data_IF_152391836842
#
_entry.id   IF_152391836842
#
_cell.length_a   1.000
_cell.length_b   1.000
_cell.length_c   1.000
_cell.angle_alpha   90.00
_cell.angle_beta   90.00
_cell.angle_gamma   90.00
#
_symmetry.space_group_name_H-M   'P 1'
#
loop_
_entity.id
_entity.type
_entity.pdbx_description
1 polymer ?
#
# COMPACT_ATOMS: atom_id res chain seq x y z
N UNK A 1 -8.62 -11.16 -6.25
CA UNK A 1 -7.98 -11.35 -5.57
C UNK A 1 -8.27 -10.93 -3.97
N UNK A 2 -8.54 -12.46 -3.18
CA UNK A 2 -8.34 -12.77 -1.89
C UNK A 2 -7.46 -12.45 -1.62
N UNK A 3 -6.89 -10.98 -1.01
CA UNK A 3 -5.62 -10.40 -0.16
C UNK A 3 -6.34 -10.94 1.05
N UNK A 4 -4.98 -11.39 1.78
CA UNK A 4 -5.16 -11.79 3.17
C UNK A 4 -5.65 -10.39 4.25
N UNK A 5 -6.67 -10.23 5.20
CA UNK A 5 -7.00 -9.34 5.86
C UNK A 5 -5.56 -8.23 6.66
N UNK A 6 -4.29 -9.10 6.87
CA UNK A 6 -3.44 -9.17 7.42
C UNK A 6 -2.13 -9.26 7.39
N UNK A 7 -1.20 -9.00 6.77
CA UNK A 7 0.17 -9.58 6.29
C UNK A 7 1.16 -9.02 7.70
N UNK A 8 2.34 -9.92 8.04
CA UNK A 8 3.40 -10.02 8.68
C UNK A 8 2.99 -10.82 9.82
N UNK A 9 3.43 -10.47 11.13
CA UNK A 9 3.19 -11.28 12.62
C UNK A 9 5.19 -10.75 13.43
N UNK A 10 4.97 -11.29 14.40
CA UNK A 10 6.26 -11.84 15.06
C UNK A 10 7.35 -12.04 14.08
N UNK A 11 8.70 -11.56 14.34
CA UNK A 11 9.60 -11.54 13.83
C UNK A 11 9.89 -11.72 12.31
N UNK A 12 8.50 -10.93 11.83
CA UNK A 12 8.10 -10.49 10.04
C UNK A 12 8.34 -9.20 9.87
N UNK A 13 8.97 -8.74 8.65
CA UNK A 13 9.31 -7.37 7.67
C UNK A 13 8.31 -7.05 7.40
N UNK A 14 7.20 -6.14 7.20
CA UNK A 14 6.59 -6.13 6.23
C UNK A 14 7.08 -4.43 5.60
N UNK A 15 7.47 -4.46 4.26
CA UNK A 15 7.96 -3.29 3.62
C UNK A 15 6.56 -2.56 3.31
N UNK A 16 6.62 -1.03 3.39
CA UNK A 16 5.34 -0.31 3.14
C UNK A 16 5.41 0.54 1.92
N UNK A 17 4.73 1.10 0.90
CA UNK A 17 5.00 2.03 0.05
C UNK A 17 3.93 2.12 -0.63
N UNK A 18 4.01 3.45 -1.02
CA UNK A 18 2.89 4.24 -1.55
C UNK A 18 3.04 5.03 -3.54
N UNK A 19 2.42 4.83 -4.31
CA UNK A 19 2.65 4.99 -5.53
C UNK A 19 1.54 5.82 -6.37
N UNK A 20 1.77 6.78 -6.86
CA UNK A 20 0.96 7.58 -7.52
C UNK A 20 0.52 7.03 -9.39
N UNK A 21 -0.63 6.61 -9.51
CA UNK A 21 -0.62 5.40 -10.58
C UNK A 21 -1.44 6.92 -11.23
N UNK A 22 -1.31 6.20 -13.15
CA UNK A 22 -1.58 7.28 -13.52
C UNK A 22 -0.94 8.48 -14.18
N UNK A 23 -0.02 8.51 -13.26
CA UNK A 23 1.18 9.70 -13.75
C UNK A 23 1.75 9.86 -15.31
N UNK A 24 1.45 10.62 -15.82
CA UNK A 24 2.03 11.10 -17.19
C UNK A 24 3.43 10.66 -17.66
N UNK A 25 3.74 10.40 -18.20
CA UNK A 25 5.17 9.77 -18.73
C UNK A 25 5.68 10.97 -19.10
N UNK A 26 7.06 11.67 -18.76
CA UNK A 26 7.55 12.58 -19.45
C UNK A 26 6.96 14.29 -19.67
N UNK A 27 5.78 14.22 -18.85
CA UNK A 27 4.58 15.22 -18.41
C UNK A 27 3.42 15.01 -19.85
N UNK A 28 3.97 14.17 -20.82
CA UNK A 28 3.32 14.06 -22.44
C UNK A 28 1.73 12.89 -22.51
N UNK A 29 1.14 13.20 -23.25
CA UNK A 29 0.30 12.41 -23.96
C UNK A 29 -0.91 12.78 -23.06
N UNK A 30 -2.08 11.76 -22.92
CA UNK A 30 -2.95 11.78 -22.35
C UNK A 30 -3.46 11.72 -20.96
N UNK A 31 -4.41 12.98 -20.32
CA UNK A 31 -4.51 13.14 -19.05
C UNK A 31 -5.76 11.86 -18.65
N UNK A 32 -5.21 11.01 -17.25
CA UNK A 32 -6.26 10.50 -16.78
C UNK A 32 -6.25 11.42 -15.42
N UNK A 33 -7.29 10.58 -14.85
CA UNK A 33 -7.38 10.74 -13.39
C UNK A 33 -6.39 9.86 -12.58
N UNK A 34 -5.63 10.72 -11.79
CA UNK A 34 -4.25 10.44 -10.92
C UNK A 34 -5.00 10.09 -9.85
N UNK A 35 -4.34 8.22 -9.22
CA UNK A 35 -4.83 7.88 -8.05
C UNK A 35 -3.32 7.77 -7.18
N UNK A 36 -3.84 7.74 -5.58
CA UNK A 36 -2.96 7.30 -4.89
C UNK A 36 -3.01 5.81 -4.95
N UNK A 37 -2.21 4.95 -4.56
CA UNK A 37 -1.93 3.70 -4.26
C UNK A 37 -1.04 3.33 -3.01
N UNK A 38 -1.52 2.78 -1.81
CA UNK A 38 -0.65 2.48 -0.90
C UNK A 38 -0.95 0.76 -0.80
N UNK A 39 0.08 0.53 -0.19
CA UNK A 39 0.61 -1.17 -0.38
C UNK A 39 1.37 -1.68 0.52
N UNK A 40 1.38 -2.68 1.09
CA UNK A 40 2.39 -3.41 1.55
C UNK A 40 2.77 -4.66 1.26
N UNK A 41 4.32 -5.51 1.31
CA UNK A 41 4.39 -6.51 0.90
C UNK A 41 5.46 -7.15 2.43
N UNK A 42 5.12 -8.89 2.36
CA UNK A 42 5.95 -9.24 3.30
C UNK A 42 6.96 -10.44 3.05
N UNK A 43 7.86 -9.98 2.12
CA UNK A 43 9.28 -10.96 1.35
C UNK A 43 9.18 -12.28 1.69
N UNK A 44 8.94 -12.44 3.49
CA UNK A 44 9.41 -14.05 4.30
C UNK A 44 8.14 -15.00 3.69
N UNK A 45 6.34 -14.65 3.35
CA UNK A 45 5.50 -15.14 3.29
C UNK A 45 4.70 -15.15 1.94
N UNK A 46 5.89 -14.33 1.02
CA UNK A 46 4.81 -13.98 -0.29
C UNK A 46 4.08 -12.99 -0.42
N UNK A 47 3.30 -12.41 0.62
CA UNK A 47 1.99 -11.75 1.09
C UNK A 47 1.90 -10.57 0.77
N UNK A 48 0.67 -10.00 0.74
CA UNK A 48 1.07 -8.43 -0.08
C UNK A 48 -0.15 -8.26 0.16
N UNK A 49 -0.70 -6.54 0.00
CA UNK A 49 -2.11 -6.07 0.14
C UNK A 49 -1.52 -4.60 -0.57
N UNK A 50 -2.92 -4.16 -1.61
CA UNK A 50 -2.81 -2.74 -2.00
C UNK A 50 -3.71 -2.46 -2.27
N UNK A 51 -4.18 -1.15 -1.57
CA UNK A 51 -5.39 -0.22 -1.66
C UNK A 51 -5.42 1.12 -2.00
N UNK A 52 -6.40 1.61 -2.41
CA UNK A 52 -6.45 3.13 -2.76
C UNK A 52 -6.61 4.00 -2.08
N UNK A 53 -5.85 5.29 -2.13
CA UNK A 53 -6.14 6.19 -0.56
C UNK A 53 -6.38 8.12 -1.52
N UNK A 54 -6.95 8.32 -1.06
CA UNK A 54 -7.42 9.86 -1.52
C UNK A 54 -5.94 10.93 -1.26
N UNK A 55 -5.38 10.11 -0.91
CA UNK A 55 -4.10 11.29 -0.40
C UNK A 55 -3.14 10.48 0.53
N UNK A 56 -2.17 10.83 0.88
CA UNK A 56 -0.76 10.23 1.39
C UNK A 56 -0.10 10.77 2.83
N UNK A 57 -1.72 11.40 3.03
CA UNK A 57 -1.56 11.97 4.93
C UNK A 57 -1.57 10.96 5.98
N UNK A 58 -0.56 11.37 6.99
CA UNK A 58 -0.25 10.42 7.96
C UNK A 58 -1.35 10.14 8.50
N UNK A 59 -3.33 10.57 8.84
CA UNK A 59 -4.17 10.66 8.70
C UNK A 59 -5.15 9.91 7.77
N UNK A 60 -4.94 9.20 7.02
CA UNK A 60 -4.98 8.52 5.80
C UNK A 60 -4.60 7.19 5.82
N UNK A 61 -3.01 7.14 6.10
CA UNK A 61 -1.99 6.25 5.87
C UNK A 61 -2.29 5.04 7.14
N UNK A 62 -2.08 5.82 8.58
CA UNK A 62 -2.54 5.09 9.98
C UNK A 62 -3.01 3.70 10.00
N UNK A 63 -4.11 4.30 9.99
CA UNK A 63 -5.36 3.38 10.15
C UNK A 63 -5.09 2.02 9.03
N UNK A 64 -4.82 2.39 7.87
CA UNK A 64 -3.89 1.43 7.17
C UNK A 64 -3.98 0.39 7.06
N UNK A 65 -2.10 0.94 7.88
CA UNK A 65 -1.13 0.61 8.36
C UNK A 65 -1.76 -0.59 9.54
N UNK A 66 -2.23 0.00 10.78
CA UNK A 66 -2.99 -0.54 11.60
C UNK A 66 -4.03 -1.83 10.98
N UNK A 67 -4.78 -1.55 10.03
CA UNK A 67 -5.79 -2.87 9.68
C UNK A 67 -5.34 -4.01 9.10
N UNK A 68 -3.87 -3.44 8.15
CA UNK A 68 -3.12 -4.28 7.06
C UNK A 68 -2.24 -5.04 7.70
N UNK A 69 -1.28 -4.71 8.32
CA UNK A 69 0.06 -4.83 9.36
C UNK A 69 -0.69 -6.07 11.04
N UNK A 70 0.17 -7.02 10.45
CA UNK A 70 -0.02 -7.27 12.12
C UNK A 70 1.05 -6.94 12.61
N UNK A 71 0.23 -6.78 14.16
CA UNK A 71 1.74 -6.39 15.09
C UNK A 71 2.71 -6.96 16.04
N UNK A 72 3.81 -7.25 15.31
CA UNK A 72 4.41 -8.03 16.06
C UNK A 72 4.66 -8.02 17.63
N UNK A 73 4.27 -9.07 18.30
CA UNK A 73 4.33 -9.24 19.67
C UNK A 73 5.70 -9.49 20.43
#
# INVERSE_FOLDING_TARGET
>A
MNHPYRIGGPGQIVELGESLIAKRKNNVGRVLEQRWVFGGVCPATDQDFLTHIPDKTTATLLPLIIRHVDQGA
#
